data_IF_859679367122
#
_entry.id   IF_859679367122
#
_cell.length_a   1.000
_cell.length_b   1.000
_cell.length_c   1.000
_cell.angle_alpha   90.00
_cell.angle_beta   90.00
_cell.angle_gamma   90.00
#
_symmetry.space_group_name_H-M   'P 1'
#
loop_
_entity.id
_entity.type
_entity.pdbx_description
1 polymer ?
#
# COMPACT_ATOMS: atom_id res chain seq x y z
N UNK A 1 -16.75 16.01 -36.56
CA UNK A 1 -16.80 14.60 -35.42
C UNK A 1 -16.52 15.38 -34.47
N UNK A 2 -17.09 14.73 -32.57
CA UNK A 2 -17.17 15.29 -31.75
C UNK A 2 -15.72 14.81 -31.22
N UNK A 3 -14.80 13.89 -31.35
CA UNK A 3 -13.55 13.49 -29.81
C UNK A 3 -13.81 12.59 -29.52
N UNK A 4 -14.72 11.84 -29.42
CA UNK A 4 -15.34 10.90 -28.51
C UNK A 4 -14.50 9.58 -29.07
N UNK A 5 -14.56 8.28 -27.95
CA UNK A 5 -14.40 7.22 -28.56
C UNK A 5 -15.81 6.41 -28.80
N UNK A 6 -16.04 6.22 -29.82
CA UNK A 6 -17.53 4.90 -30.06
C UNK A 6 -16.89 3.28 -29.83
N UNK A 7 -15.92 3.15 -29.69
CA UNK A 7 -16.09 1.97 -29.37
C UNK A 7 -16.17 1.94 -27.48
N UNK A 8 -17.87 0.98 -27.37
CA UNK A 8 -18.45 1.56 -26.33
C UNK A 8 -19.00 0.00 -25.83
N UNK A 9 -19.26 -0.03 -24.26
CA UNK A 9 -19.53 -1.44 -23.67
C UNK A 9 -21.05 -1.51 -24.81
N UNK A 10 -21.33 -3.05 -24.92
CA UNK A 10 -22.89 -3.28 -25.22
C UNK A 10 -23.30 -4.60 -24.36
N UNK A 11 -24.55 -4.95 -24.85
CA UNK A 11 -25.17 -6.17 -24.26
C UNK A 11 -25.11 -5.72 -22.43
N UNK A 12 -25.08 -4.84 -21.81
CA UNK A 12 -25.64 -4.25 -20.49
C UNK A 12 -24.14 -3.83 -19.99
N UNK A 13 -23.20 -3.83 -20.77
CA UNK A 13 -21.73 -3.64 -19.60
C UNK A 13 -21.39 -2.88 -19.66
N UNK A 14 -22.14 -1.34 -19.96
CA UNK A 14 -22.59 -0.22 -19.42
C UNK A 14 -22.61 0.21 -17.81
N UNK A 15 -23.42 -0.71 -17.17
CA UNK A 15 -23.40 -0.91 -16.07
C UNK A 15 -22.16 -0.89 -15.24
N UNK A 16 -21.11 -1.08 -15.36
CA UNK A 16 -19.96 -1.88 -15.22
C UNK A 16 -18.72 -1.40 -15.54
N UNK A 17 -18.64 -1.18 -16.92
CA UNK A 17 -17.28 -0.61 -17.75
C UNK A 17 -18.10 1.10 -18.28
N UNK A 18 -16.66 1.60 -18.60
CA UNK A 18 -17.23 2.48 -19.83
C UNK A 18 -15.96 2.43 -21.28
N UNK A 19 -16.76 3.28 -22.10
CA UNK A 19 -16.16 3.28 -23.47
C UNK A 19 -14.60 3.18 -23.22
N UNK A 20 -14.12 2.83 -24.22
CA UNK A 20 -12.56 2.68 -24.80
C UNK A 20 -11.66 4.26 -24.15
N UNK A 21 -11.06 4.50 -23.38
CA UNK A 21 -10.27 5.94 -23.33
C UNK A 21 -8.58 5.50 -23.07
N UNK A 22 -7.69 6.89 -23.13
CA UNK A 22 -6.28 6.50 -22.64
C UNK A 22 -6.10 5.73 -21.31
N UNK A 23 -6.87 5.39 -20.55
CA UNK A 23 -6.84 4.39 -19.37
C UNK A 23 -7.31 3.14 -19.67
N UNK A 24 -7.79 2.88 -20.67
CA UNK A 24 -7.49 1.52 -21.24
C UNK A 24 -5.98 0.63 -21.86
N UNK A 25 -5.20 1.31 -21.90
CA UNK A 25 -4.13 1.60 -22.34
C UNK A 25 -2.46 1.75 -21.11
N UNK A 26 -2.99 2.16 -20.14
CA UNK A 26 -2.21 2.48 -19.21
C UNK A 26 -2.24 1.67 -17.80
N UNK A 27 -1.10 1.10 -17.49
CA UNK A 27 -1.23 0.69 -15.95
C UNK A 27 -1.00 1.42 -14.83
N UNK A 28 -2.08 1.24 -14.23
CA UNK A 28 -1.91 2.59 -12.80
C UNK A 28 -0.89 1.83 -11.69
N UNK A 29 0.21 1.83 -11.04
CA UNK A 29 1.09 1.61 -10.26
C UNK A 29 1.27 2.45 -8.56
N UNK A 30 0.76 1.53 -7.87
CA UNK A 30 1.16 2.06 -6.67
C UNK A 30 2.35 2.34 -5.90
N UNK A 31 2.79 3.38 -5.16
CA UNK A 31 3.98 3.50 -4.50
C UNK A 31 3.62 4.13 -3.32
N UNK A 32 4.40 3.20 -2.29
CA UNK A 32 4.26 3.76 -0.70
C UNK A 32 5.37 3.89 -0.08
N UNK A 33 5.70 4.89 0.70
CA UNK A 33 7.02 5.19 1.57
C UNK A 33 6.38 5.75 2.95
N UNK A 34 7.15 5.15 3.77
CA UNK A 34 6.61 5.17 5.51
C UNK A 34 7.83 5.82 6.47
N UNK A 35 7.79 6.79 7.21
CA UNK A 35 8.91 7.54 7.85
C UNK A 35 8.83 6.19 9.15
N UNK A 36 9.85 7.10 9.49
CA UNK A 36 10.25 5.68 10.78
C UNK A 36 9.20 5.96 11.97
N UNK A 37 8.46 7.35 11.79
CA UNK A 37 7.58 7.56 13.23
C UNK A 37 6.17 7.12 12.50
N UNK A 38 5.84 6.97 11.17
CA UNK A 38 4.78 6.32 10.89
C UNK A 38 4.85 4.66 10.97
N UNK A 39 5.85 4.11 10.91
CA UNK A 39 6.08 2.66 10.74
C UNK A 39 5.96 2.92 12.50
N UNK A 40 6.43 3.47 12.90
CA UNK A 40 6.09 3.27 15.10
C UNK A 40 4.63 3.29 15.16
N UNK A 41 4.16 4.15 14.45
CA UNK A 41 2.19 4.45 14.71
C UNK A 41 1.70 3.23 14.00
N UNK A 42 1.70 2.28 13.26
CA UNK A 42 1.31 1.09 11.80
C UNK A 42 1.70 0.37 12.77
N UNK A 43 2.87 0.22 13.11
CA UNK A 43 3.35 -1.30 13.72
C UNK A 43 2.71 -2.50 14.06
N UNK A 44 2.30 -2.08 15.13
CA UNK A 44 1.53 -2.70 16.36
C UNK A 44 0.11 -3.29 15.58
N UNK A 45 -0.60 -2.33 15.10
CA UNK A 45 -1.97 -2.55 13.94
C UNK A 45 -1.73 -3.75 12.97
N UNK A 46 -0.31 -3.95 12.53
CA UNK A 46 -0.13 -4.46 11.37
C UNK A 46 0.37 -5.87 12.22
N UNK A 47 0.94 -5.73 12.79
CA UNK A 47 1.26 -7.34 13.61
C UNK A 47 0.11 -7.92 14.11
N UNK A 48 -0.67 -7.37 14.70
CA UNK A 48 -1.74 -7.97 15.19
C UNK A 48 -2.87 -8.80 14.01
N UNK A 49 -3.13 -7.84 12.58
CA UNK A 49 -3.57 -8.35 11.86
C UNK A 49 -2.79 -9.62 10.95
N UNK A 50 -1.70 -9.71 10.88
CA UNK A 50 -0.68 -10.54 10.26
C UNK A 50 -0.68 -11.89 11.35
N UNK A 51 -0.52 -11.41 12.73
CA UNK A 51 -0.46 -12.74 13.97
C UNK A 51 -2.63 -13.42 13.23
N UNK A 52 -3.57 -12.85 13.12
CA UNK A 52 -4.83 -12.80 13.41
C UNK A 52 -5.03 -13.83 12.09
N UNK A 53 -4.00 -13.49 10.76
CA UNK A 53 -4.45 -14.27 9.40
C UNK A 53 -3.47 -15.65 9.37
N UNK A 54 -2.24 -15.88 10.71
CA UNK A 54 -1.12 -16.80 10.51
C UNK A 54 -0.44 -16.73 9.98
N UNK A 55 0.10 -15.15 9.61
CA UNK A 55 1.23 -14.10 8.33
C UNK A 55 2.27 -13.74 9.04
N UNK A 56 3.08 -15.68 9.97
CA UNK A 56 3.83 -14.90 11.25
C UNK A 56 4.94 -14.16 10.15
N UNK A 57 5.32 -14.37 9.41
CA UNK A 57 6.77 -13.85 8.55
C UNK A 57 6.60 -12.34 8.20
N UNK A 58 4.70 -11.89 7.62
CA UNK A 58 4.64 -10.72 7.73
C UNK A 58 4.74 -10.20 8.91
N UNK A 59 4.69 -10.57 10.79
CA UNK A 59 4.05 -10.18 11.50
C UNK A 59 5.75 -9.60 12.22
N UNK A 60 6.69 -10.34 11.87
CA UNK A 60 8.20 -10.59 12.13
C UNK A 60 9.22 -9.54 11.12
N UNK A 61 8.57 -9.28 9.85
CA UNK A 61 9.43 -8.51 9.25
C UNK A 61 8.57 -7.21 9.81
N UNK A 62 7.89 -6.86 10.02
CA UNK A 62 7.56 -5.46 10.74
C UNK A 62 8.16 -5.37 12.27
N UNK A 63 8.19 -6.69 12.76
CA UNK A 63 8.38 -6.33 14.64
C UNK A 63 10.07 -6.28 14.56
N UNK A 64 10.93 -6.85 13.25
CA UNK A 64 12.20 -6.28 13.58
C UNK A 64 12.82 -5.12 13.11
N UNK A 65 11.79 -4.20 11.89
CA UNK A 65 12.22 -2.95 11.75
C UNK A 65 11.92 -2.14 13.02
N UNK A 66 10.43 -2.33 13.29
CA UNK A 66 10.29 -1.75 14.85
C UNK A 66 11.62 -2.02 15.70
N UNK A 67 12.21 -3.01 16.52
CA UNK A 67 13.24 -3.40 16.92
C UNK A 67 14.82 -2.30 16.69
N UNK A 68 14.93 -2.57 14.95
CA UNK A 68 15.70 -1.52 15.05
C UNK A 68 15.61 -0.25 15.16
N UNK A 69 14.48 0.53 15.16
CA UNK A 69 14.33 1.76 15.27
C UNK A 69 14.54 2.30 16.83
N UNK A 70 13.74 1.16 17.54
CA UNK A 70 13.87 1.15 18.87
C UNK A 70 15.66 1.57 19.54
N UNK A 71 16.24 0.56 18.93
CA UNK A 71 17.53 0.21 18.95
C UNK A 71 18.14 1.73 18.45
N UNK A 72 18.11 2.16 17.38
CA UNK A 72 18.63 3.27 17.16
C UNK A 72 18.44 4.59 17.77
N UNK A 73 17.05 4.86 18.27
CA UNK A 73 16.53 5.88 19.31
C UNK A 73 17.47 5.66 20.62
N UNK A 74 17.58 4.58 21.19
CA UNK A 74 18.21 4.22 22.40
C UNK A 74 19.83 4.86 22.06
N UNK A 75 20.70 4.44 20.49
CA UNK A 75 21.82 4.86 20.96
C UNK A 75 21.86 6.31 20.61
N UNK A 76 21.32 7.09 20.06
CA UNK A 76 21.04 8.75 19.80
C UNK A 76 21.16 9.45 20.59
N UNK A 77 20.59 8.47 22.16
CA UNK A 77 19.91 9.26 23.54
C UNK A 77 21.08 9.09 24.39
N UNK A 78 22.49 8.08 23.98
CA UNK A 78 23.73 7.59 24.80
C UNK A 78 24.82 8.51 24.46
N UNK A 79 24.59 9.60 23.45
CA UNK A 79 25.70 10.05 22.49
C UNK A 79 25.49 11.91 22.80
N UNK A 80 24.33 12.14 24.20
CA UNK A 80 24.37 13.27 24.38
C UNK A 80 24.41 13.09 26.33
#
# INVERSE_FOLDING_TARGET
ASGTNHVLPTSGAAHFTGGVSLSSFLRKITVQSISPEGLGALSQTVETMALSEGLYCHAQAVVERRNKLLRLKKKGNELL
#
